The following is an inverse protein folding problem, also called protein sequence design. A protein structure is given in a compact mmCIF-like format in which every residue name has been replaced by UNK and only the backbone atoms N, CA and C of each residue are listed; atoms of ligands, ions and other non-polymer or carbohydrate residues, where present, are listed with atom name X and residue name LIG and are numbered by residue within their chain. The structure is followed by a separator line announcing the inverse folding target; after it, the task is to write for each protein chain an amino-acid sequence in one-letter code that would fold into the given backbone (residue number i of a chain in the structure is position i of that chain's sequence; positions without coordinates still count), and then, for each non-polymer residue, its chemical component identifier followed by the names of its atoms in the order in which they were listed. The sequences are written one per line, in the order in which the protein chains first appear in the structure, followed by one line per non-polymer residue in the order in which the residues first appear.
data_IF_969993691523
#
_entry.id   IF_969993691523
#
_cell.length_a   1.000
_cell.length_b   1.000
_cell.length_c   1.000
_cell.angle_alpha   90.00
_cell.angle_beta   90.00
_cell.angle_gamma   90.00
#
_symmetry.space_group_name_H-M   'P 1'
#
loop_
_entity.id
_entity.type
_entity.pdbx_description
1 polymer ?
#
# COMPACT_ATOMS: atom_id res chain seq x y z
N UNK A 1 -4.59 49.32 56.54
CA UNK A 1 -3.71 49.10 57.60
C UNK A 1 -2.79 48.33 56.49
N UNK A 2 -1.77 48.77 55.78
CA UNK A 2 -0.57 49.22 55.60
C UNK A 2 0.18 47.79 55.45
N UNK A 3 1.22 47.73 54.61
CA UNK A 3 2.46 48.03 54.10
C UNK A 3 3.18 47.01 53.15
N UNK A 4 3.23 47.21 52.08
CA UNK A 4 4.32 48.43 51.80
C UNK A 4 5.58 47.57 51.83
N UNK A 5 6.54 46.88 50.46
CA UNK A 5 7.13 46.28 50.37
C UNK A 5 7.81 45.95 48.51
N UNK A 6 8.76 47.08 48.77
CA UNK A 6 9.12 47.87 47.19
C UNK A 6 10.93 46.88 47.38
N UNK A 7 11.03 45.61 46.61
CA UNK A 7 12.51 45.38 46.27
C UNK A 7 13.05 45.65 45.35
N UNK A 8 14.43 47.05 45.55
CA UNK A 8 14.94 47.43 44.74
C UNK A 8 15.97 46.25 43.38
N UNK A 9 16.00 46.79 42.35
CA UNK A 9 16.66 45.93 41.09
C UNK A 9 18.38 46.85 41.15
N UNK A 10 19.37 46.33 41.55
CA UNK A 10 20.39 46.35 41.31
C UNK A 10 20.81 46.16 39.94
N UNK A 11 21.23 46.74 39.51
CA UNK A 11 21.58 46.63 37.77
C UNK A 11 23.15 46.08 37.53
N UNK A 12 23.52 45.45 37.36
CA UNK A 12 25.01 44.95 37.40
C UNK A 12 25.68 45.60 35.79
N UNK A 13 26.44 46.60 35.89
CA UNK A 13 26.98 46.80 34.70
C UNK A 13 28.54 45.71 34.31
N UNK A 14 28.29 45.27 33.62
CA UNK A 14 29.78 44.11 33.20
C UNK A 14 29.98 44.90 31.53
N UNK A 15 30.93 45.32 31.99
CA UNK A 15 31.57 46.33 30.67
C UNK A 15 32.00 45.53 29.59
N UNK A 16 31.43 46.34 27.96
CA UNK A 16 32.25 45.92 27.09
C UNK A 16 33.44 46.48 26.78
N UNK A 17 34.55 45.14 26.56
CA UNK A 17 36.11 45.74 26.16
C UNK A 17 36.48 44.34 26.18
N UNK A 18 36.79 43.23 24.74
CA UNK A 18 37.83 42.51 24.23
C UNK A 18 37.55 41.57 23.34
N UNK A 19 36.38 41.00 23.00
CA UNK A 19 35.73 40.29 21.88
C UNK A 19 35.45 40.24 20.45
N UNK A 20 36.32 41.08 19.86
CA UNK A 20 35.88 41.68 18.27
C UNK A 20 37.37 41.15 17.29
N UNK A 21 38.06 40.49 17.75
CA UNK A 21 39.57 40.11 16.97
C UNK A 21 39.46 38.69 16.58
N UNK A 22 39.07 37.78 17.40
CA UNK A 22 38.74 36.20 17.34
C UNK A 22 37.91 36.17 15.90
N UNK A 23 36.96 36.71 16.10
CA UNK A 23 35.88 36.09 15.53
C UNK A 23 35.82 36.70 13.76
N UNK A 24 36.36 37.15 13.58
CA UNK A 24 36.46 37.80 11.79
C UNK A 24 37.59 36.92 11.21
N UNK A 25 38.97 36.43 11.95
CA UNK A 25 39.96 35.41 11.19
C UNK A 25 38.91 33.74 10.74
N UNK A 26 37.94 33.57 12.23
CA UNK A 26 37.77 32.54 11.66
C UNK A 26 36.12 32.51 10.65
N UNK A 27 35.73 33.31 10.77
CA UNK A 27 34.34 33.71 10.03
C UNK A 27 35.33 33.19 8.48
N UNK A 28 36.26 33.94 8.00
CA UNK A 28 37.46 34.03 6.54
C UNK A 28 37.79 32.47 6.38
N UNK A 29 38.10 31.88 7.49
CA UNK A 29 38.51 30.67 7.12
C UNK A 29 37.57 29.38 6.75
N UNK A 30 36.28 29.71 7.44
CA UNK A 30 35.12 28.69 7.44
C UNK A 30 34.49 28.94 5.81
N UNK A 31 34.65 30.55 5.42
CA UNK A 31 34.33 31.37 4.18
C UNK A 31 34.75 30.59 2.78
N UNK A 32 36.35 30.62 2.90
CA UNK A 32 36.90 30.53 2.24
C UNK A 32 37.21 28.31 2.31
N UNK A 33 36.99 27.76 3.15
CA UNK A 33 36.68 26.42 3.29
C UNK A 33 35.31 25.71 2.46
N UNK A 34 34.11 26.55 2.85
CA UNK A 34 32.65 26.62 1.86
C UNK A 34 32.74 26.95 0.62
N UNK A 35 33.98 28.01 -0.02
CA UNK A 35 33.87 27.94 -1.18
C UNK A 35 34.87 27.22 -2.32
N UNK A 36 35.31 26.23 -1.63
CA UNK A 36 36.32 24.94 -2.36
C UNK A 36 35.38 24.01 -2.68
N UNK A 37 33.75 23.78 -2.24
CA UNK A 37 33.24 22.69 -3.01
C UNK A 37 33.07 22.95 -4.33
N UNK A 38 34.17 22.00 -5.20
CA UNK A 38 33.77 22.43 -6.23
C UNK A 38 31.88 22.31 -7.12
N UNK A 39 31.83 22.90 -7.77
CA UNK A 39 30.60 23.23 -8.24
C UNK A 39 30.44 21.50 -9.42
N UNK A 40 30.77 20.66 -9.35
CA UNK A 40 30.96 19.67 -10.33
C UNK A 40 29.99 18.65 -9.96
N UNK A 41 29.18 18.22 -8.80
CA UNK A 41 27.76 17.86 -8.95
C UNK A 41 26.78 17.87 -10.08
N UNK A 42 27.34 17.88 -11.02
CA UNK A 42 26.38 17.76 -12.20
C UNK A 42 26.04 16.82 -11.82
N UNK A 43 24.76 17.11 -11.39
CA UNK A 43 23.73 15.40 -11.28
C UNK A 43 23.60 14.90 -12.70
N UNK A 44 24.54 13.96 -12.57
CA UNK A 44 24.30 12.69 -13.44
C UNK A 44 22.52 12.63 -14.07
N UNK A 45 22.10 12.70 -15.23
CA UNK A 45 20.71 12.82 -15.27
C UNK A 45 20.11 11.07 -15.04
N UNK A 46 19.47 11.43 -14.03
CA UNK A 46 19.35 10.03 -13.31
C UNK A 46 18.88 8.46 -14.49
N UNK A 47 19.65 7.70 -14.05
CA UNK A 47 19.71 6.98 -15.64
C UNK A 47 18.33 6.22 -15.32
N UNK A 48 17.70 6.27 -16.66
CA UNK A 48 16.32 6.01 -16.63
C UNK A 48 15.74 5.44 -15.39
N UNK A 49 14.77 5.67 -14.52
CA UNK A 49 14.36 4.85 -13.78
C UNK A 49 13.82 3.86 -14.12
N UNK A 50 14.21 2.55 -14.24
CA UNK A 50 13.89 0.94 -15.00
C UNK A 50 12.55 1.10 -14.65
N UNK A 51 11.99 1.45 -13.37
CA UNK A 51 10.15 0.97 -13.09
C UNK A 51 9.63 1.79 -14.09
N UNK A 52 9.86 3.08 -14.83
CA UNK A 52 9.01 3.69 -15.43
C UNK A 52 9.33 3.61 -17.25
N UNK A 53 10.09 3.07 -17.25
CA UNK A 53 10.49 2.31 -18.91
C UNK A 53 9.77 1.55 -18.96
N UNK A 54 9.10 1.49 -20.68
CA UNK A 54 7.94 0.66 -21.42
C UNK A 54 8.38 -0.94 -21.01
N UNK A 55 7.72 -1.21 -20.57
CA UNK A 55 7.74 -3.31 -20.50
C UNK A 55 8.33 -3.66 -21.83
N UNK A 56 9.77 -4.38 -21.58
CA UNK A 56 10.47 -5.47 -22.47
C UNK A 56 10.41 -6.56 -22.28
N UNK A 57 9.26 -7.78 -23.33
CA UNK A 57 9.32 -9.02 -22.62
C UNK A 57 10.44 -9.54 -23.16
N UNK A 58 11.48 -9.73 -22.23
CA UNK A 58 12.83 -10.63 -22.54
C UNK A 58 12.76 -11.66 -21.25
N UNK A 59 12.86 -13.12 -22.38
CA UNK A 59 12.94 -13.85 -21.40
C UNK A 59 14.20 -14.56 -21.15
N UNK A 60 14.89 -14.83 -20.04
CA UNK A 60 16.37 -15.13 -20.08
C UNK A 60 16.73 -16.66 -20.38
N UNK A 61 17.82 -16.45 -21.76
CA UNK A 61 18.54 -17.67 -21.98
C UNK A 61 19.13 -18.58 -21.10
N UNK A 62 18.91 -19.41 -20.49
CA UNK A 62 18.74 -20.29 -19.46
C UNK A 62 19.25 -21.98 -20.07
N UNK A 63 20.37 -22.62 -19.15
CA UNK A 63 20.88 -23.62 -19.38
C UNK A 63 19.95 -24.50 -18.53
N UNK A 64 19.39 -25.93 -19.26
CA UNK A 64 19.43 -26.85 -18.76
C UNK A 64 17.29 -26.80 -18.27
N UNK A 65 16.88 -26.23 -19.14
CA UNK A 65 15.19 -25.74 -19.51
C UNK A 65 14.45 -26.77 -19.16
N UNK A 66 15.16 -28.38 -19.36
CA UNK A 66 13.48 -29.81 -18.82
C UNK A 66 13.46 -29.13 -17.91
N UNK A 67 13.88 -28.14 -16.63
CA UNK A 67 12.99 -27.90 -15.67
C UNK A 67 11.88 -27.03 -15.81
N UNK A 68 12.28 -26.29 -16.97
CA UNK A 68 10.84 -25.36 -16.66
C UNK A 68 9.72 -25.35 -18.12
N UNK A 69 8.99 -25.19 -17.03
CA UNK A 69 7.47 -25.50 -18.12
C UNK A 69 6.52 -24.01 -18.80
N UNK A 70 7.28 -22.55 -17.91
CA UNK A 70 6.80 -21.88 -18.34
C UNK A 70 7.69 -20.82 -18.30
N UNK A 71 7.44 -19.46 -19.20
CA UNK A 71 8.69 -18.37 -19.54
C UNK A 71 8.98 -17.73 -18.07
N UNK A 72 8.04 -18.43 -16.49
CA UNK A 72 8.40 -17.51 -15.46
C UNK A 72 9.31 -18.15 -14.38
N UNK A 73 9.55 -19.54 -15.04
CA UNK A 73 10.31 -20.53 -14.44
C UNK A 73 12.04 -19.86 -15.32
N UNK A 74 12.05 -19.86 -15.81
CA UNK A 74 13.43 -19.44 -16.58
C UNK A 74 14.01 -17.85 -15.92
N UNK A 75 12.75 -17.25 -15.48
CA UNK A 75 13.76 -16.02 -14.65
C UNK A 75 13.89 -16.78 -13.24
N UNK A 76 13.27 -18.16 -12.74
CA UNK A 76 13.27 -18.45 -11.16
C UNK A 76 15.13 -19.10 -11.29
N UNK A 77 15.24 -19.85 -12.70
CA UNK A 77 16.16 -20.84 -12.47
C UNK A 77 17.40 -19.52 -12.98
N UNK A 78 17.29 -18.65 -14.10
CA UNK A 78 18.37 -17.91 -14.15
C UNK A 78 19.29 -17.39 -12.45
N UNK A 79 18.11 -16.88 -11.50
CA UNK A 79 17.75 -16.66 -10.52
C UNK A 79 19.06 -17.85 -9.65
N UNK A 80 18.57 -18.74 -9.49
CA UNK A 80 19.42 -19.82 -9.13
C UNK A 80 20.60 -20.06 -9.63
N UNK A 81 20.65 -20.15 -11.05
CA UNK A 81 21.96 -20.46 -11.47
C UNK A 81 22.75 -19.46 -11.30
N UNK A 82 22.53 -17.94 -11.30
CA UNK A 82 23.67 -16.77 -10.74
C UNK A 82 24.11 -17.02 -9.53
N UNK A 83 23.31 -17.98 -8.52
CA UNK A 83 24.27 -18.30 -7.11
C UNK A 83 24.41 -19.84 -6.97
N UNK A 84 25.31 -20.09 -8.05
CA UNK A 84 25.22 -21.82 -8.00
C UNK A 84 24.98 -22.65 -7.47
N UNK A 85 23.16 -22.31 -7.88
CA UNK A 85 22.48 -23.34 -7.36
C UNK A 85 21.84 -24.36 -8.47
N UNK A 86 21.12 -25.20 -8.00
CA UNK A 86 20.34 -25.74 -9.05
C UNK A 86 19.05 -26.14 -8.22
N UNK A 87 18.07 -26.63 -9.17
CA UNK A 87 16.71 -26.95 -8.70
C UNK A 87 16.44 -28.12 -7.60
N UNK A 88 15.78 -27.62 -6.95
CA UNK A 88 15.18 -29.04 -5.87
C UNK A 88 14.49 -30.08 -6.64
N UNK A 89 14.42 -31.61 -6.35
CA UNK A 89 13.82 -32.24 -7.09
C UNK A 89 11.81 -32.11 -6.33
N UNK A 90 11.32 -32.69 -7.40
CA UNK A 90 10.05 -32.23 -7.16
C UNK A 90 9.55 -32.54 -6.40
N UNK A 91 8.70 -32.33 -5.29
CA UNK A 91 7.84 -32.14 -4.11
C UNK A 91 6.86 -33.53 -4.07
N UNK A 92 6.93 -34.09 -2.92
CA UNK A 92 5.55 -35.19 -3.00
C UNK A 92 4.33 -34.56 -3.66
N UNK A 93 3.61 -35.57 -3.85
CA UNK A 93 1.98 -35.10 -4.29
C UNK A 93 1.05 -34.61 -3.27
N UNK A 94 2.00 -35.13 -2.06
CA UNK A 94 1.03 -34.89 -0.25
C UNK A 94 2.22 -33.62 0.09
N UNK A 95 2.88 -33.15 -0.31
CA UNK A 95 3.44 -31.77 0.07
C UNK A 95 2.88 -30.65 -1.06
N UNK A 96 2.39 -31.10 -2.29
CA UNK A 96 1.99 -29.92 -3.51
C UNK A 96 0.52 -29.87 -2.85
N UNK A 97 -0.35 -30.80 -2.33
CA UNK A 97 -1.57 -30.93 -2.10
C UNK A 97 -1.84 -29.53 -0.71
N UNK A 98 -0.72 -30.02 0.63
CA UNK A 98 -0.56 -29.43 1.25
C UNK A 98 -0.67 -27.82 0.87
N UNK A 99 0.28 -27.49 0.13
CA UNK A 99 1.05 -25.78 -0.06
C UNK A 99 -0.20 -25.15 -0.76
N UNK A 100 -0.52 -26.09 -1.64
CA UNK A 100 -1.49 -25.20 -2.72
C UNK A 100 -2.92 -25.13 -1.68
N UNK A 101 -3.50 -25.79 -1.14
CA UNK A 101 -4.70 -25.31 -0.17
C UNK A 101 -4.34 -24.63 0.51
N UNK A 102 -3.15 -24.25 1.29
CA UNK A 102 -2.88 -23.03 2.42
C UNK A 102 -2.14 -22.07 1.20
N UNK A 103 -1.72 -22.16 0.05
CA UNK A 103 -1.43 -20.86 -0.54
C UNK A 103 -2.98 -20.39 -1.07
N UNK A 104 -3.94 -20.96 -1.94
CA UNK A 104 -5.12 -20.94 -2.06
C UNK A 104 -6.30 -20.39 -1.25
N UNK A 105 -6.48 -21.49 -0.19
CA UNK A 105 -7.35 -21.23 0.93
C UNK A 105 -6.89 -21.11 2.00
N UNK A 106 -5.97 -21.01 2.45
CA UNK A 106 -5.40 -20.93 3.85
C UNK A 106 -5.89 -21.76 4.79
N UNK A 107 -6.32 -22.85 4.56
CA UNK A 107 -6.70 -23.90 5.32
C UNK A 107 -5.42 -25.26 4.88
N UNK A 108 -5.58 -26.15 5.61
CA UNK A 108 -5.36 -27.47 5.16
C UNK A 108 -5.82 -28.30 4.58
N UNK A 109 -5.45 -29.51 3.75
CA UNK A 109 -6.37 -30.20 2.82
C UNK A 109 -7.22 -31.23 3.70
N UNK A 110 -8.36 -31.50 3.11
CA UNK A 110 -9.02 -32.04 3.99
C UNK A 110 -9.15 -33.19 3.83
N UNK A 111 -9.58 -34.36 4.14
CA UNK A 111 -9.42 -35.89 4.21
C UNK A 111 -10.42 -36.36 2.94
N UNK A 112 -11.51 -36.20 2.44
CA UNK A 112 -11.79 -35.85 1.25
C UNK A 112 -10.79 -35.43 -0.12
N UNK A 113 -10.50 -34.13 -0.43
CA UNK A 113 -9.38 -33.76 -0.91
C UNK A 113 -7.89 -34.47 -1.06
N UNK A 114 -7.71 -35.03 -0.07
CA UNK A 114 -6.31 -35.82 -0.04
C UNK A 114 -6.70 -37.06 -0.72
N UNK A 115 -7.86 -37.56 -0.53
CA UNK A 115 -8.44 -38.77 -0.36
C UNK A 115 -8.31 -38.59 -2.56
N UNK A 116 -9.33 -37.84 -2.42
CA UNK A 116 -9.87 -37.58 -4.51
C UNK A 116 -8.43 -37.33 -4.87
N UNK A 117 -7.71 -36.42 -4.48
CA UNK A 117 -6.34 -35.97 -5.44
C UNK A 117 -5.03 -37.15 -4.81
N UNK A 118 -5.00 -37.50 -4.41
CA UNK A 118 -3.99 -39.18 -4.25
C UNK A 118 -4.28 -40.29 -4.71
N UNK A 119 -5.34 -40.38 -5.11
CA UNK A 119 -5.75 -41.96 -5.49
C UNK A 119 -5.71 -41.60 -7.30
N UNK A 120 -6.05 -39.95 -7.60
CA UNK A 120 -6.11 -39.27 -8.95
C UNK A 120 -4.94 -39.82 -9.57
N UNK A 121 -4.94 -40.75 -10.26
CA UNK A 121 -3.31 -41.02 -11.33
C UNK A 121 -3.80 -40.81 -12.73
N UNK A 122 -4.95 -39.94 -13.69
CA UNK A 122 -5.33 -39.55 -14.98
C UNK A 122 -4.33 -38.14 -14.84
N UNK A 123 -3.90 -38.19 -15.81
CA UNK A 123 -3.22 -36.71 -16.76
C UNK A 123 -4.13 -35.38 -16.42
N UNK A 124 -3.36 -34.71 -16.23
CA UNK A 124 -4.05 -33.00 -15.60
C UNK A 124 -4.94 -33.50 -14.31
N UNK A 125 -4.38 -34.33 -13.13
CA UNK A 125 -5.02 -34.16 -11.98
C UNK A 125 -5.02 -33.07 -10.64
N UNK A 126 -3.27 -32.17 -11.20
CA UNK A 126 -3.11 -31.07 -10.68
C UNK A 126 -3.62 -30.41 -11.30
N UNK A 127 -4.27 -29.87 -12.72
CA UNK A 127 -5.05 -28.58 -12.87
C UNK A 127 -6.44 -28.65 -12.35
N UNK A 128 -7.09 -30.51 -12.45
CA UNK A 128 -8.26 -30.10 -11.49
C UNK A 128 -8.15 -29.95 -10.54
N UNK A 129 -7.42 -30.47 -9.58
CA UNK A 129 -7.53 -29.86 -7.80
C UNK A 129 -7.29 -28.42 -7.91
N UNK A 130 -6.58 -27.58 -8.83
CA UNK A 130 -6.25 -26.09 -8.85
C UNK A 130 -7.88 -25.39 -9.31
N UNK A 131 -8.26 -25.65 -10.31
CA UNK A 131 -9.78 -25.03 -10.56
C UNK A 131 -11.00 -25.68 -9.37
N UNK A 132 -10.49 -26.29 -9.08
CA UNK A 132 -11.54 -27.15 -7.45
C UNK A 132 -10.80 -26.01 -6.57
N UNK A 133 -10.11 -25.47 -5.87
CA UNK A 133 -9.70 -24.82 -5.16
C UNK A 133 -9.94 -23.01 -5.23
N UNK A 134 -9.76 -22.78 -6.88
CA UNK A 134 -10.09 -21.65 -7.02
C UNK A 134 -11.85 -21.54 -7.17
N UNK A 135 -12.37 -22.20 -7.52
CA UNK A 135 -14.02 -22.26 -7.56
C UNK A 135 -14.24 -22.33 -6.10
N UNK A 136 -13.77 -22.90 -4.88
CA UNK A 136 -14.53 -22.68 -3.77
C UNK A 136 -14.32 -21.09 -3.23
N UNK A 137 -15.26 -20.66 -2.02
CA UNK A 137 -15.53 -19.50 -1.46
C UNK A 137 -14.67 -18.68 -0.70
N UNK A 138 -13.53 -20.43 0.01
CA UNK A 138 -12.63 -19.38 0.49
C UNK A 138 -11.46 -18.68 -0.08
N UNK A 139 -11.21 -19.17 -1.16
CA UNK A 139 -10.76 -18.60 -2.07
C UNK A 139 -10.44 -17.03 -1.92
N UNK A 140 -11.95 -16.58 -2.45
CA UNK A 140 -11.77 -14.70 -1.94
C UNK A 140 -11.78 -14.56 -0.48
N UNK A 141 -12.00 -15.17 0.43
CA UNK A 141 -11.77 -15.04 1.98
C UNK A 141 -9.83 -15.16 2.47
N UNK A 142 -9.67 -15.94 1.60
CA UNK A 142 -7.99 -16.15 1.85
C UNK A 142 -7.71 -14.80 1.17
N UNK A 143 -7.55 -14.22 -0.28
CA UNK A 143 -7.39 -13.38 -0.85
C UNK A 143 -7.49 -12.33 -0.34
N UNK A 144 -8.66 -11.96 -0.15
CA UNK A 144 -9.17 -10.73 0.45
C UNK A 144 -8.07 -10.17 1.49
N UNK A 145 -7.49 -11.13 2.70
CA UNK A 145 -6.75 -10.47 3.63
C UNK A 145 -5.63 -9.71 3.07
N UNK A 146 -4.69 -9.90 1.54
CA UNK A 146 -3.56 -9.58 1.34
C UNK A 146 -4.13 -8.28 0.98
N UNK A 147 -5.67 -8.19 0.16
CA UNK A 147 -6.00 -6.19 -0.37
C UNK A 147 -6.37 -5.52 0.68
N UNK A 148 -6.72 -6.28 1.86
CA UNK A 148 -7.39 -5.68 2.86
C UNK A 148 -6.35 -5.31 3.80
N UNK A 149 -5.23 -6.06 4.03
CA UNK A 149 -3.63 -5.36 4.49
C UNK A 149 -3.40 -4.10 3.83
N UNK A 150 -3.25 -4.36 2.63
CA UNK A 150 -2.21 -3.01 1.81
C UNK A 150 -3.66 -1.66 1.69
N UNK A 151 -4.94 -1.75 1.98
CA UNK A 151 -5.90 -0.44 2.48
C UNK A 151 -5.92 -0.26 3.56
N UNK A 152 -5.15 -0.92 4.43
CA UNK A 152 -5.22 -0.18 5.84
C UNK A 152 -7.04 -1.06 6.45
N UNK A 153 -7.36 -1.85 6.34
CA UNK A 153 -8.75 -1.90 6.71
C UNK A 153 -8.69 -2.56 7.97
N UNK A 154 -10.02 -1.74 8.57
CA UNK A 154 -9.92 -2.16 10.28
C UNK A 154 -11.69 -2.53 10.21
N UNK A 155 -12.43 -2.99 11.24
CA UNK A 155 -13.64 -2.29 11.75
C UNK A 155 -13.87 -1.40 12.77
N UNK A 156 -12.87 -0.42 12.72
CA UNK A 156 -12.69 0.28 13.64
C UNK A 156 -12.22 1.63 12.81
N UNK A 157 -12.62 2.85 13.34
CA UNK A 157 -12.49 4.41 12.96
C UNK A 157 -10.15 4.10 13.76
N UNK A 158 -9.87 3.10 14.39
CA UNK A 158 -8.73 3.90 15.19
C UNK A 158 -8.52 4.99 15.96
N UNK A 159 -7.55 5.29 16.17
CA UNK A 159 -7.00 7.12 16.40
C UNK A 159 -7.36 6.87 17.92
N UNK A 160 -7.19 7.65 18.99
CA UNK A 160 -7.06 7.89 20.10
C UNK A 160 -9.14 7.50 21.14
N UNK A 161 -9.93 7.30 20.23
CA UNK A 161 -11.29 7.04 20.55
C UNK A 161 -11.55 4.79 20.08
N UNK A 162 -11.13 4.81 18.98
CA UNK A 162 -11.34 3.84 18.26
C UNK A 162 -12.57 3.44 18.18
N UNK A 163 -13.39 3.80 17.76
CA UNK A 163 -14.80 3.19 17.54
C UNK A 163 -15.09 2.35 16.61
N UNK A 164 -16.23 1.59 16.84
CA UNK A 164 -16.70 0.20 15.37
C UNK A 164 -17.36 1.03 14.12
N UNK A 165 -16.37 1.11 13.38
CA UNK A 165 -17.28 1.33 11.89
C UNK A 165 -17.82 -0.08 11.61
N UNK A 166 -19.09 0.01 12.22
CA UNK A 166 -19.99 -0.99 11.83
C UNK A 166 -20.72 -1.60 10.16
N UNK A 167 -20.18 -0.38 9.71
CA UNK A 167 -20.75 -0.31 8.33
C UNK A 167 -19.49 -0.93 7.02
N UNK A 168 -17.61 -0.84 7.93
CA UNK A 168 -16.99 -1.43 7.28
C UNK A 168 -17.05 -2.54 6.53
N UNK A 169 -17.46 -3.63 6.90
CA UNK A 169 -17.66 -5.35 6.69
C UNK A 169 -18.61 -5.25 5.06
N UNK A 170 -19.17 -4.08 4.42
CA UNK A 170 -19.31 -4.15 2.83
C UNK A 170 -17.90 -3.82 2.03
N UNK A 171 -17.23 -3.25 2.44
CA UNK A 171 -16.32 -3.39 1.40
C UNK A 171 -15.28 -4.45 1.80
N UNK A 172 -15.11 -5.15 2.81
CA UNK A 172 -14.55 -6.77 2.80
C UNK A 172 -15.08 -7.25 1.98
N UNK A 173 -16.90 -7.44 1.91
CA UNK A 173 -17.68 -8.55 1.38
C UNK A 173 -17.39 -7.65 0.04
N UNK A 174 -17.19 -7.03 -0.56
CA UNK A 174 -17.23 -6.13 -1.75
C UNK A 174 -15.36 -7.34 -2.73
N UNK A 175 -14.09 -7.11 -1.33
CA UNK A 175 -13.22 -7.59 -2.10
C UNK A 175 -13.26 -8.97 -2.09
N UNK A 176 -13.82 -9.67 -0.86
CA UNK A 176 -14.32 -11.08 -0.89
C UNK A 176 -15.16 -11.60 -1.97
N UNK A 177 -15.67 -10.84 -2.97
CA UNK A 177 -16.57 -11.27 -4.13
C UNK A 177 -16.33 -10.91 -5.04
N UNK A 178 -15.49 -9.76 -5.27
CA UNK A 178 -14.43 -9.47 -6.37
C UNK A 178 -13.22 -10.43 -6.76
N UNK A 179 -12.85 -11.13 -5.75
CA UNK A 179 -11.99 -12.12 -6.00
C UNK A 179 -12.27 -13.72 -6.51
N UNK A 180 -14.00 -13.89 -5.87
CA UNK A 180 -14.18 -15.65 -6.15
C UNK A 180 -15.28 -15.20 -7.53
N UNK A 181 -15.58 -14.07 -8.04
CA UNK A 181 -16.04 -13.21 -9.32
C UNK A 181 -14.73 -13.22 -10.29
N UNK A 182 -13.77 -13.73 -10.09
CA UNK A 182 -12.29 -13.66 -10.70
C UNK A 182 -12.92 -11.78 -11.74
N UNK A 183 -13.37 -10.92 -10.50
CA UNK A 183 -13.53 -9.23 -11.08
C UNK A 183 -12.45 -8.61 -11.35
N UNK A 184 -12.63 -8.32 -12.94
CA UNK A 184 -11.43 -7.52 -14.08
C UNK A 184 -10.66 -6.78 -13.37
N UNK A 185 -8.92 -6.83 -12.89
CA UNK A 185 -8.78 -5.98 -12.05
C UNK A 185 -8.77 -4.43 -12.80
N UNK A 186 -9.08 -3.58 -14.08
CA UNK A 186 -9.65 -2.11 -14.28
C UNK A 186 -10.69 -2.21 -13.72
N UNK A 187 -11.84 -2.76 -13.91
CA UNK A 187 -13.15 -2.49 -13.06
C UNK A 187 -12.81 -2.71 -11.45
N UNK A 188 -12.40 -3.70 -10.76
CA UNK A 188 -12.00 -3.45 -9.34
C UNK A 188 -10.91 -2.23 -8.74
N UNK A 189 -10.27 -1.36 -10.00
CA UNK A 189 -9.21 -0.48 -9.54
C UNK A 189 -10.63 0.76 -9.67
N UNK A 190 -11.35 0.62 -10.82
CA UNK A 190 -12.80 1.80 -10.74
C UNK A 190 -13.90 2.00 -9.77
N UNK A 191 -14.06 1.22 -9.96
CA UNK A 191 -15.06 0.86 -8.78
C UNK A 191 -14.62 1.15 -6.92
N UNK A 192 -13.62 1.01 -6.63
CA UNK A 192 -12.79 1.00 -5.40
C UNK A 192 -12.36 2.68 -5.41
N UNK A 193 -12.17 3.47 -6.78
CA UNK A 193 -11.98 4.63 -6.47
C UNK A 193 -13.25 5.78 -7.17
N UNK A 194 -14.71 5.10 -7.75
CA UNK A 194 -15.25 5.95 -8.16
C UNK A 194 -16.52 5.09 -8.69
N UNK A 195 -16.87 4.34 -7.63
CA UNK A 195 -17.93 2.84 -7.94
C UNK A 195 -19.61 3.57 -8.01
N UNK A 196 -19.42 4.96 -7.09
CA UNK A 196 -20.23 5.39 -6.56
C UNK A 196 -20.79 6.67 -8.17
N UNK A 197 -20.02 6.87 -8.51
CA UNK A 197 -20.10 7.77 -10.00
C UNK A 197 -20.20 6.73 -10.70
N UNK A 198 -19.63 6.15 -11.51
CA UNK A 198 -19.77 5.05 -12.37
C UNK A 198 -20.47 4.48 -12.51
N UNK A 199 -21.42 3.80 -11.44
CA UNK A 199 -22.30 3.26 -11.26
C UNK A 199 -23.46 2.51 -9.79
N UNK A 200 -24.13 4.20 -10.07
CA UNK A 200 -24.47 4.76 -9.11
C UNK A 200 -25.63 3.53 -8.37
N UNK A 201 -26.10 2.67 -9.37
CA UNK A 201 -27.20 1.90 -9.52
C UNK A 201 -26.63 0.59 -8.65
N UNK A 202 -25.68 0.10 -8.99
CA UNK A 202 -24.73 -0.83 -8.45
C UNK A 202 -24.55 -1.32 -7.09
N UNK A 203 -25.21 -2.08 -5.95
CA UNK A 203 -24.22 -1.69 -4.87
C UNK A 203 -23.26 -2.09 -4.70
N UNK A 204 -22.90 -3.16 -5.48
CA UNK A 204 -21.14 -3.45 -5.75
C UNK A 204 -20.23 -2.82 -5.61
N UNK A 205 -20.79 -1.85 -6.60
CA UNK A 205 -20.03 -0.89 -7.23
C UNK A 205 -19.56 0.21 -6.00
N UNK A 206 -20.71 0.78 -4.78
CA UNK A 206 -21.21 1.13 -4.02
C UNK A 206 -20.19 0.81 -2.95
N UNK A 207 -20.38 -0.46 -2.52
CA UNK A 207 -19.64 -1.03 -1.57
C UNK A 207 -17.91 -0.94 -1.94
N UNK A 208 -17.99 -0.70 -2.98
CA UNK A 208 -16.27 -1.21 -3.91
C UNK A 208 -15.82 0.33 -3.11
N UNK A 209 -16.04 1.44 -2.94
CA UNK A 209 -16.13 3.38 -2.64
C UNK A 209 -15.66 3.02 -1.06
N UNK A 210 -15.63 1.80 -0.34
CA UNK A 210 -15.31 2.14 1.08
C UNK A 210 -13.74 2.13 1.19
N UNK A 211 -12.95 1.33 -0.27
CA UNK A 211 -11.60 1.54 -0.16
C UNK A 211 -11.31 3.06 0.26
N UNK A 212 -11.55 4.13 0.14
CA UNK A 212 -11.59 5.67 0.29
C UNK A 212 -12.52 5.59 1.39
N UNK A 213 -12.68 4.94 2.38
CA UNK A 213 -13.32 5.29 3.40
C UNK A 213 -12.12 4.31 4.51
N UNK A 214 -11.78 3.61 4.31
CA UNK A 214 -10.73 2.75 5.02
C UNK A 214 -9.91 3.53 5.45
N UNK A 215 -9.35 3.18 6.19
CA UNK A 215 -7.74 3.87 7.62
C UNK A 215 -8.53 4.60 8.36
N UNK A 216 -7.35 5.09 9.21
CA UNK A 216 -7.49 5.91 10.48
C UNK A 216 -8.69 6.97 10.46
N UNK A 217 -9.69 7.61 10.96
CA UNK A 217 -10.04 8.20 11.04
C UNK A 217 -10.47 9.15 12.96
N UNK A 218 -9.72 10.22 12.75
CA UNK A 218 -10.28 10.90 13.75
C UNK A 218 -11.89 11.19 13.86
N UNK A 219 -12.76 10.71 14.60
CA UNK A 219 -14.18 11.04 15.08
C UNK A 219 -14.46 12.26 15.96
N UNK A 220 -13.33 12.74 16.68
CA UNK A 220 -13.37 13.95 17.16
C UNK A 220 -12.81 14.97 16.97
N UNK A 221 -12.96 15.57 16.20
CA UNK A 221 -12.27 16.71 15.46
C UNK A 221 -12.37 18.55 16.13
N UNK A 222 -11.62 18.51 17.13
CA UNK A 222 -11.57 19.94 17.75
C UNK A 222 -12.16 21.26 16.53
N UNK A 223 -12.88 21.80 16.62
CA UNK A 223 -13.23 23.28 15.52
C UNK A 223 -12.05 23.91 15.42
N UNK A 224 -10.81 23.96 16.01
CA UNK A 224 -9.54 24.94 15.62
C UNK A 224 -8.73 23.76 14.80
N UNK A 225 -8.90 22.19 14.53
CA UNK A 225 -8.39 21.59 13.38
C UNK A 225 -8.86 20.73 12.43
N UNK A 226 -9.88 21.62 12.14
CA UNK A 226 -10.73 20.68 11.11
C UNK A 226 -10.24 20.71 9.62
N UNK A 227 -9.59 22.18 9.51
CA UNK A 227 -8.51 22.06 7.90
C UNK A 227 -7.39 21.16 8.41
N UNK A 228 -6.58 20.97 9.54
CA UNK A 228 -5.10 20.02 9.29
C UNK A 228 -6.08 18.58 9.54
N UNK A 229 -7.05 18.64 9.72
CA UNK A 229 -7.69 16.91 9.79
C UNK A 229 -7.80 16.58 8.46
N UNK A 230 -8.74 17.74 7.80
CA UNK A 230 -8.39 17.59 5.86
C UNK A 230 -7.55 17.38 5.47
N UNK A 231 -6.79 17.93 5.89
CA UNK A 231 -5.50 17.75 4.82
C UNK A 231 -4.85 16.53 4.99
N UNK A 232 -4.61 15.93 6.61
CA UNK A 232 -4.18 14.50 6.86
C UNK A 232 -5.25 13.91 6.22
N UNK A 233 -6.54 14.03 6.21
CA UNK A 233 -7.43 12.63 5.46
C UNK A 233 -6.87 12.61 4.06
N UNK A 234 -6.51 14.13 3.17
CA UNK A 234 -6.45 13.35 1.77
C UNK A 234 -4.79 13.59 1.56
N UNK A 235 -3.77 13.70 2.30
CA UNK A 235 -3.14 12.69 2.27
C UNK A 235 -2.83 11.48 2.35
N UNK A 236 -3.70 11.03 3.57
CA UNK A 236 -3.74 9.76 3.54
C UNK A 236 -4.63 8.93 2.58
N UNK A 237 -5.59 9.10 1.56
CA UNK A 237 -6.73 8.89 0.66
C UNK A 237 -5.18 9.08 -0.34
N UNK A 238 -4.34 9.97 -0.61
CA UNK A 238 -3.48 9.86 -1.95
C UNK A 238 -2.60 8.94 -1.34
N UNK A 239 -2.15 9.09 -0.50
CA UNK A 239 -0.88 8.04 -0.25
C UNK A 239 -0.94 6.45 -0.56
N UNK A 240 -2.16 6.49 0.28
CA UNK A 240 -3.07 5.03 -0.23
C UNK A 240 -3.47 4.43 -1.50
N UNK A 241 -4.13 5.23 -1.96
CA UNK A 241 -3.85 5.09 -3.60
C UNK A 241 -2.57 4.87 -4.81
N UNK A 242 -1.43 6.19 -4.16
CA UNK A 242 -0.17 5.59 -4.66
C UNK A 242 0.14 4.48 -4.79
N UNK A 243 0.18 4.03 -3.01
CA UNK A 243 0.90 2.23 -2.58
C UNK A 243 -0.32 1.08 -3.40
N UNK A 244 -1.40 1.32 -3.18
CA UNK A 244 -1.89 0.13 -3.62
C UNK A 244 -1.98 -0.11 -5.08
N UNK A 245 -2.71 0.81 -5.77
CA UNK A 245 -2.47 0.79 -7.36
C UNK A 245 -1.45 1.30 -7.89
N UNK A 246 -0.78 2.29 -7.49
CA UNK A 246 0.83 2.64 -8.11
C UNK A 246 2.25 1.91 -7.96
N UNK A 247 2.40 1.49 -6.55
CA UNK A 247 3.04 1.13 -6.02
C UNK A 247 4.56 1.65 -5.61
N UNK A 248 3.80 3.29 -5.67
CA UNK A 248 4.59 4.71 -4.88
C UNK A 248 4.36 4.54 -4.18
N UNK A 249 5.67 4.95 -3.02
CA UNK A 249 5.33 6.33 -1.79
C UNK A 249 5.47 7.12 -1.91
N UNK A 250 4.23 7.95 -2.50
CA UNK A 250 4.12 9.39 -2.65
C UNK A 250 3.98 10.00 -2.17
N UNK A 251 3.34 9.66 -0.12
CA UNK A 251 2.99 10.68 0.79
C UNK A 251 4.55 11.20 1.23
N UNK A 252 5.85 10.33 0.61
CA UNK A 252 7.19 11.40 0.67
C UNK A 252 7.44 12.51 0.40
N UNK A 253 6.72 13.10 -0.95
CA UNK A 253 6.81 14.20 -1.33
C UNK A 253 5.79 15.39 -0.90
N UNK A 254 4.89 15.07 0.18
CA UNK A 254 4.34 16.20 0.93
C UNK A 254 5.06 16.87 1.18
N UNK A 255 6.48 16.86 1.91
CA UNK A 255 7.13 17.69 2.10
C UNK A 255 8.30 18.32 1.36
N UNK A 256 8.72 17.46 0.62
CA UNK A 256 10.38 17.54 -0.33
C UNK A 256 9.41 16.61 -1.65
N UNK A 257 10.67 17.38 -2.60
CA UNK A 257 10.69 16.23 -3.98
C UNK A 257 11.00 14.75 -3.46
N UNK A 258 10.35 13.71 -3.96
CA UNK A 258 10.54 12.15 -3.54
C UNK A 258 11.98 12.05 -3.83
N UNK A 259 12.97 11.39 -2.94
CA UNK A 259 14.36 10.77 -2.85
C UNK A 259 14.98 9.93 -3.82
N UNK A 260 13.84 9.10 -3.78
CA UNK A 260 14.17 7.96 -4.62
C UNK A 260 13.62 8.09 -6.34
N UNK A 261 12.16 8.32 -5.92
CA UNK A 261 11.31 8.55 -7.15
C UNK A 261 11.06 9.75 -7.86
N UNK A 262 10.69 10.17 -9.41
CA UNK A 262 10.72 11.48 -9.77
C UNK A 262 9.39 12.10 -9.71
N UNK A 263 9.03 11.94 -8.26
CA UNK A 263 7.85 12.86 -7.56
C UNK A 263 8.41 13.92 -7.21
N UNK A 264 7.88 14.86 -8.18
CA UNK A 264 7.59 16.86 -7.08
C UNK A 264 6.91 16.52 -6.00
N UNK A 265 7.49 17.66 -5.07
CA UNK A 265 5.78 18.11 -4.18
C UNK A 265 5.11 18.75 -4.53
N UNK A 266 5.47 19.64 -6.16
CA UNK A 266 3.85 19.90 -7.22
C UNK A 266 2.83 18.81 -7.19
N UNK A 267 3.73 17.42 -7.94
CA UNK A 267 3.08 16.83 -8.71
C UNK A 267 2.12 15.78 -7.17
N UNK A 268 2.81 15.67 -5.80
CA UNK A 268 2.09 15.30 -5.48
C UNK A 268 0.56 15.96 -4.39
N UNK A 269 0.45 17.30 -4.65
CA UNK A 269 -0.37 18.37 -4.35
C UNK A 269 -1.62 18.68 -5.72
N UNK A 270 -0.95 18.50 -6.86
CA UNK A 270 -1.70 17.83 -7.74
C UNK A 270 -2.33 16.67 -7.52
N UNK A 271 -1.41 15.50 -7.39
CA UNK A 271 -2.66 14.03 -7.36
C UNK A 271 -3.21 14.44 -5.89
N UNK A 272 -3.10 14.53 -5.23
CA UNK A 272 -4.19 15.06 -3.88
C UNK A 272 -5.35 15.82 -4.06
N UNK A 273 -4.90 16.95 -5.16
CA UNK A 273 -6.42 18.10 -5.88
C UNK A 273 -7.25 16.87 -6.36
N UNK A 274 -6.90 15.80 -6.77
CA UNK A 274 -7.84 14.73 -7.30
C UNK A 274 -8.96 14.43 -6.19
N UNK A 275 -8.87 14.46 -4.88
CA UNK A 275 -9.51 13.84 -3.72
C UNK A 275 -9.95 15.03 -2.52
N UNK A 276 -10.05 16.69 -3.40
CA UNK A 276 -10.64 17.32 -2.52
C UNK A 276 -11.94 17.46 -2.29
N UNK A 277 -12.42 16.97 -3.46
CA UNK A 277 -14.15 16.72 -3.22
C UNK A 277 -14.76 15.08 -2.80
N UNK A 278 -14.16 14.38 -2.09
CA UNK A 278 -14.40 13.36 -1.66
C UNK A 278 -14.58 13.13 -0.28
N UNK A 279 -15.72 13.12 -0.28
CA UNK A 279 -16.43 12.66 1.30
C UNK A 279 -16.27 11.59 2.12
N UNK A 280 -15.25 11.24 2.84
CA UNK A 280 -16.05 10.12 3.49
C UNK A 280 -17.23 10.29 4.64
N UNK A 281 -18.12 9.49 4.22
CA UNK A 281 -19.73 9.41 4.49
C UNK A 281 -20.49 7.76 4.33
N UNK A 282 -21.63 7.85 5.03
CA UNK A 282 -22.52 6.75 5.10
C UNK A 282 -23.37 6.78 3.45
N UNK A 283 -23.09 5.76 2.90
CA UNK A 283 -24.04 5.35 1.79
C UNK A 283 -25.01 4.57 2.01
N UNK A 284 -26.46 5.07 1.62
CA UNK A 284 -27.22 4.11 1.84
C UNK A 284 -27.30 2.74 0.30
N UNK A 285 -27.05 1.48 0.70
CA UNK A 285 -27.20 0.49 -0.11
C UNK A 285 -28.69 0.29 -0.32
N UNK A 286 -29.04 0.41 -1.75
CA UNK A 286 -30.57 -0.50 -1.96
C UNK A 286 -30.52 -2.09 -1.80
N UNK A 287 -31.34 -2.23 -1.07
CA UNK A 287 -31.30 -4.01 -1.22
C UNK A 287 -31.94 -4.52 -2.12
N UNK A 288 -31.64 -4.79 -2.83
CA UNK A 288 -31.95 -5.45 -4.11
C UNK A 288 -31.91 -6.79 -3.67
N UNK A 289 -33.37 -7.70 -3.37
CA UNK A 289 -33.42 -9.06 -2.69
C UNK A 289 -32.29 -10.38 -3.40
N UNK A 290 -31.27 -9.81 -4.20
CA UNK A 290 -30.33 -10.88 -4.93
C UNK A 290 -29.24 -10.98 -4.19
N UNK A 291 -28.86 -9.77 -3.18
CA UNK A 291 -27.40 -10.07 -2.25
C UNK A 291 -27.40 -11.08 -1.25
N UNK A 292 -28.28 -11.45 -1.17
CA UNK A 292 -28.40 -12.86 0.13
C UNK A 292 -28.37 -14.25 -0.36
N UNK A 293 -28.19 -14.65 -1.65
CA UNK A 293 -28.45 -15.96 -2.49
C UNK A 293 -27.05 -16.45 -2.47
N UNK A 294 -26.09 -16.01 -1.75
CA UNK A 294 -24.86 -16.58 -2.20
C UNK A 294 -23.72 -16.91 -1.44
N UNK A 295 -24.46 -15.94 0.03
CA UNK A 295 -23.77 -16.21 1.21
C UNK A 295 -24.75 -17.05 2.25
N UNK A 296 -25.05 -18.49 1.63
CA UNK A 296 -25.45 -19.29 2.38
C UNK A 296 -24.39 -20.37 2.34
#
# INVERSE_FOLDING_TARGET
MSGGGRAATRGLLIGEKGQNKVNRAWCLILTVLFGLVPAAAVAAEPAGFWSFEPLRYRVPDVSGTGWCRNPVDRFVLAGIQQRGLAPADASSREQLLRRVCLDLLGLPPTAEQRSVFLTDSKPGSWGRLVERLLSNPHFGERWCRHWLDVVRFAESYGFEHDLDNLNAFHFRDFVIRAFNDDLPFDRFVRWQLAGDELKPEDPLARMATGFLAAGVRNADIAKVRVEQERYDELDDLASTVGTAFLGLSIGCARCHDHKYDPISREEYYRFVANFERTIRGEVELSTAPTMHAGLR
#
